data_IF_752979095299
#
_entry.id   IF_752979095299
#
_cell.length_a   1.000
_cell.length_b   1.000
_cell.length_c   1.000
_cell.angle_alpha   90.00
_cell.angle_beta   90.00
_cell.angle_gamma   90.00
#
_symmetry.space_group_name_H-M   'P 1'
#
loop_
_entity.id
_entity.type
_entity.pdbx_description
1 polymer ?
#
# COMPACT_ATOMS: atom_id res chain seq x y z
N UNK A 1 -3.95 26.15 29.79
CA UNK A 1 -3.03 24.60 30.29
C UNK A 1 -2.33 24.55 29.05
N UNK A 2 -0.95 24.06 28.98
CA UNK A 2 -0.08 23.31 28.22
C UNK A 2 -0.82 22.09 27.39
N UNK A 3 -0.92 22.01 26.20
CA UNK A 3 -1.05 21.08 25.74
C UNK A 3 -0.54 19.86 25.64
N UNK A 4 -0.78 19.07 25.78
CA UNK A 4 -0.47 17.38 26.05
C UNK A 4 -0.55 16.53 24.97
N UNK A 5 0.44 15.88 24.52
CA UNK A 5 0.69 15.15 23.32
C UNK A 5 0.40 14.21 23.69
N UNK A 6 -0.95 13.41 23.01
CA UNK A 6 -1.21 11.53 23.14
C UNK A 6 0.21 10.99 22.65
N UNK A 7 0.56 10.02 23.27
CA UNK A 7 1.01 9.00 22.92
C UNK A 7 0.49 7.54 22.86
N UNK A 8 -0.39 7.38 21.62
CA UNK A 8 -1.00 6.39 21.63
C UNK A 8 0.21 5.58 21.15
N UNK A 9 -0.03 3.92 21.34
CA UNK A 9 0.80 2.97 20.51
C UNK A 9 0.71 2.75 19.24
N UNK A 10 1.62 3.34 18.50
CA UNK A 10 1.97 3.01 16.89
C UNK A 10 2.54 1.77 16.28
N UNK A 11 1.85 0.84 15.65
CA UNK A 11 2.42 -0.14 15.03
C UNK A 11 1.86 -0.25 13.86
N UNK A 12 3.45 -0.42 13.13
CA UNK A 12 3.67 -0.29 11.52
C UNK A 12 2.94 -1.25 10.57
N UNK A 13 1.95 -1.22 10.26
CA UNK A 13 1.45 -2.03 9.50
C UNK A 13 1.29 -2.62 8.12
N UNK A 14 1.90 -1.29 7.32
CA UNK A 14 2.21 -1.61 6.24
C UNK A 14 2.71 -0.51 5.37
N UNK A 15 2.59 -0.21 3.76
CA UNK A 15 2.81 0.74 3.34
C UNK A 15 1.70 1.20 2.41
N UNK A 16 1.00 2.26 1.74
CA UNK A 16 0.34 2.97 0.00
C UNK A 16 1.83 2.89 -0.73
N UNK A 17 2.13 2.41 -1.52
CA UNK A 17 3.45 2.84 -2.56
C UNK A 17 2.47 3.41 -3.75
N UNK A 18 2.91 4.83 -3.97
CA UNK A 18 2.28 5.29 -5.15
C UNK A 18 3.66 4.62 -6.34
N UNK A 19 2.86 4.20 -7.39
CA UNK A 19 3.94 4.01 -8.84
C UNK A 19 3.45 4.50 -9.73
N UNK A 20 4.47 5.01 -10.89
CA UNK A 20 4.32 5.36 -11.84
C UNK A 20 4.56 4.19 -12.62
N UNK A 21 2.89 4.20 -13.94
CA UNK A 21 2.73 3.19 -14.20
C UNK A 21 1.51 3.71 -15.91
N UNK A 22 2.25 4.26 -16.76
CA UNK A 22 1.81 5.18 -17.85
C UNK A 22 1.45 3.88 -19.21
N UNK A 23 1.45 2.55 -18.78
CA UNK A 23 1.35 1.37 -20.12
C UNK A 23 0.80 0.14 -19.92
N UNK A 24 0.33 -0.17 -19.87
CA UNK A 24 -0.54 -1.77 -19.51
C UNK A 24 -1.50 -1.67 -19.09
N UNK A 25 -2.16 -2.81 -18.29
CA UNK A 25 -3.55 -2.64 -17.17
C UNK A 25 -3.06 -3.18 -16.02
N UNK A 26 -3.84 -2.70 -14.75
CA UNK A 26 -3.81 -2.72 -13.52
C UNK A 26 -3.62 -4.34 -12.60
N UNK A 27 -4.03 -5.56 -13.75
CA UNK A 27 -3.88 -6.46 -13.77
C UNK A 27 -2.25 -7.08 -13.92
N UNK A 28 -1.40 -6.68 -14.70
CA UNK A 28 0.03 -6.79 -15.58
C UNK A 28 0.40 -6.02 -14.44
N UNK A 29 -0.07 -4.36 -13.92
CA UNK A 29 0.54 -4.39 -12.81
C UNK A 29 0.87 -4.97 -11.51
N UNK A 30 -0.48 -5.43 -10.83
CA UNK A 30 -0.47 -6.09 -10.22
C UNK A 30 0.26 -7.39 -10.15
N UNK A 31 0.17 -8.22 -11.29
CA UNK A 31 1.28 -9.19 -11.04
C UNK A 31 2.49 -9.17 -11.47
N UNK A 32 2.91 -8.19 -11.42
CA UNK A 32 4.20 -7.56 -11.17
C UNK A 32 4.44 -7.06 -9.75
N UNK A 33 3.21 -6.63 -9.26
CA UNK A 33 4.08 -6.28 -7.46
C UNK A 33 3.49 -7.59 -6.56
N UNK A 34 2.77 -8.51 -6.74
CA UNK A 34 2.29 -9.33 -5.67
C UNK A 34 3.80 -10.14 -5.16
N UNK A 35 4.64 -10.75 -6.11
CA UNK A 35 5.42 -11.61 -5.39
C UNK A 35 6.51 -10.25 -5.07
N UNK A 36 6.72 -8.98 -5.48
CA UNK A 36 7.37 -8.58 -4.17
C UNK A 36 6.98 -7.95 -2.84
N UNK A 37 6.14 -8.84 -2.22
CA UNK A 37 5.71 -8.67 -0.69
C UNK A 37 6.73 -9.17 -0.64
N UNK A 38 6.54 -8.79 1.23
CA UNK A 38 8.05 -9.55 2.03
C UNK A 38 7.34 -9.06 2.97
N UNK A 39 7.64 -10.18 4.34
CA UNK A 39 7.15 -10.83 5.88
C UNK A 39 6.01 -10.83 5.82
N UNK A 40 5.21 -11.38 5.22
CA UNK A 40 3.87 -11.67 5.24
C UNK A 40 3.01 -10.68 4.74
N UNK A 41 3.79 -9.58 4.37
CA UNK A 41 2.54 -8.47 3.74
C UNK A 41 2.14 -9.35 2.65
N UNK A 42 0.80 -8.54 2.08
CA UNK A 42 0.32 -8.79 0.81
C UNK A 42 0.09 -7.34 -0.14
N UNK A 43 0.01 -7.62 -1.34
CA UNK A 43 -0.73 -6.47 -2.00
C UNK A 43 -2.08 -6.73 -1.89
N UNK A 44 -2.35 -5.47 -1.42
CA UNK A 44 -4.29 -5.58 -1.11
C UNK A 44 -4.82 -5.32 -2.31
N UNK A 45 -4.53 -3.99 -2.65
CA UNK A 45 -5.37 -4.00 -3.11
C UNK A 45 -4.47 -2.39 -4.32
N UNK A 46 -4.76 -2.42 -5.54
CA UNK A 46 -4.82 -1.12 -5.90
C UNK A 46 -5.60 -0.14 -6.86
N UNK A 47 -5.30 1.25 -6.49
CA UNK A 47 -6.41 2.33 -6.99
C UNK A 47 -5.90 3.20 -7.24
N UNK A 48 -6.90 4.09 -8.09
CA UNK A 48 -6.72 5.38 -8.96
C UNK A 48 -7.19 6.43 -8.76
N UNK A 49 -6.59 7.47 -8.55
CA UNK A 49 -7.58 8.81 -8.23
C UNK A 49 -8.73 8.17 -7.10
N UNK A 50 -8.62 7.22 -5.96
CA UNK A 50 -9.02 6.91 -5.14
C UNK A 50 -10.46 6.05 -5.37
N UNK A 51 -10.10 5.44 -6.58
CA UNK A 51 -11.55 4.23 -7.05
C UNK A 51 -10.25 2.75 -7.06
N UNK A 52 -10.97 2.28 -6.33
CA UNK A 52 -10.41 0.56 -6.36
C UNK A 52 -9.73 0.22 -7.86
N UNK A 53 -9.13 -0.35 -8.29
CA UNK A 53 -8.95 -0.63 -9.60
C UNK A 53 -8.35 -1.81 -9.49
N UNK A 54 -7.78 -2.33 -8.51
CA UNK A 54 -7.39 -4.19 -8.93
C UNK A 54 -7.81 -4.56 -7.27
N UNK A 55 -7.83 -5.63 -6.81
CA UNK A 55 -8.65 -7.21 -7.77
C UNK A 55 -10.14 -6.10 -8.52
N UNK A 56 -10.39 -7.48 -9.70
CA UNK A 56 -11.86 -6.89 -10.01
C UNK A 56 -12.18 -5.36 -10.24
N UNK A 57 -11.18 -4.76 -11.36
CA UNK A 57 -11.57 -3.41 -11.73
C UNK A 57 -12.21 -3.48 -12.90
N UNK A 58 -12.94 -2.35 -13.25
CA UNK A 58 -13.47 -2.13 -14.32
C UNK A 58 -13.00 -1.53 -15.33
N UNK A 59 -12.66 -2.02 -16.87
CA UNK A 59 -11.67 -2.15 -17.38
C UNK A 59 -12.01 -0.37 -18.33
N UNK A 60 -13.51 0.11 -18.56
CA UNK A 60 -13.60 1.44 -17.94
C UNK A 60 -13.49 2.40 -17.57
N UNK A 61 -13.22 2.30 -16.44
CA UNK A 61 -11.93 3.16 -15.25
C UNK A 61 -11.52 3.94 -15.52
N UNK A 62 -11.27 4.97 -15.92
CA UNK A 62 -10.57 6.03 -16.14
C UNK A 62 -9.27 6.21 -15.57
N UNK A 63 -8.09 5.99 -15.62
CA UNK A 63 -6.97 5.60 -14.64
C UNK A 63 -6.05 6.73 -15.43
N UNK A 64 -5.36 7.52 -14.48
CA UNK A 64 -3.94 8.23 -14.96
C UNK A 64 -2.88 7.51 -14.26
N UNK A 65 -1.54 7.75 -14.75
CA UNK A 65 -0.56 7.49 -14.60
C UNK A 65 -0.10 6.78 -12.77
N UNK A 66 -0.67 7.17 -12.12
CA UNK A 66 0.17 6.88 -10.63
C UNK A 66 -0.96 6.43 -10.30
N UNK A 67 -0.59 4.95 -9.92
CA UNK A 67 -1.29 4.48 -9.10
C UNK A 67 -1.53 4.04 -7.77
N UNK A 68 -1.79 4.20 -6.59
CA UNK A 68 -1.47 3.47 -5.43
C UNK A 68 -1.44 2.42 -5.36
N UNK A 69 -0.52 1.46 -4.92
CA UNK A 69 -0.18 0.11 -4.29
C UNK A 69 -0.34 -0.43 -2.83
N UNK A 70 -0.78 -0.55 -2.31
CA UNK A 70 -1.09 -1.18 -0.69
C UNK A 70 -0.37 -2.44 -0.62
N UNK A 71 0.39 -2.48 0.15
CA UNK A 71 0.86 -3.66 0.49
C UNK A 71 0.52 -3.49 2.28
N UNK A 72 -0.52 -4.61 2.86
CA UNK A 72 -0.25 -4.87 4.34
C UNK A 72 0.04 -6.07 4.89
N UNK A 73 -0.05 -6.44 6.42
CA UNK A 73 -0.38 -7.55 6.81
C UNK A 73 -1.67 -8.22 6.51
N UNK A 74 -2.07 -9.31 6.52
CA UNK A 74 -3.19 -9.78 6.15
C UNK A 74 -4.47 -9.08 7.79
N UNK A 75 -5.49 -8.95 7.95
CA UNK A 75 -6.30 -8.62 8.69
C UNK A 75 -6.25 -9.97 9.64
N UNK A 76 -6.40 -11.34 9.08
CA UNK A 76 -6.11 -12.55 9.93
C UNK A 76 -4.56 -13.16 10.84
N UNK A 77 -3.83 -11.92 10.43
CA UNK A 77 -2.25 -12.41 10.64
C UNK A 77 -1.75 -10.76 11.20
N UNK A 78 -2.31 -10.27 12.52
CA UNK A 78 -2.32 -9.40 13.08
C UNK A 78 -0.71 -8.77 13.06
N UNK A 79 -0.06 -7.77 13.83
CA UNK A 79 1.48 -7.90 13.71
C UNK A 79 1.85 -6.55 13.58
N UNK A 80 2.77 -6.30 13.51
CA UNK A 80 4.21 -4.96 12.68
C UNK A 80 5.27 -5.22 12.18
N UNK A 81 5.65 -4.75 11.22
CA UNK A 81 6.82 -4.53 10.33
C UNK A 81 7.93 -3.83 10.68
N UNK A 82 8.68 -4.46 10.59
CA UNK A 82 10.01 -3.10 10.68
C UNK A 82 10.10 -2.04 9.63
N UNK A 83 10.51 -1.06 9.87
CA UNK A 83 11.33 0.09 8.17
C UNK A 83 12.05 -0.64 7.42
N UNK A 84 13.08 -1.86 7.52
CA UNK A 84 14.09 -2.11 6.96
C UNK A 84 13.18 -3.38 5.97
N UNK A 85 12.07 -3.67 6.30
CA UNK A 85 10.90 -4.59 5.28
C UNK A 85 10.49 -3.16 4.02
N UNK A 86 9.93 -2.60 4.71
CA UNK A 86 9.78 -0.94 3.72
C UNK A 86 10.90 -0.44 2.94
N UNK A 87 11.57 -0.48 3.17
CA UNK A 87 13.16 -0.39 2.38
C UNK A 87 13.47 -1.51 1.49
N UNK A 88 13.44 -2.59 1.96
CA UNK A 88 13.26 -4.26 0.97
C UNK A 88 12.48 -3.84 0.03
N UNK A 89 11.52 -3.66 0.06
CA UNK A 89 9.75 -3.84 -0.71
C UNK A 89 10.26 -2.43 -1.81
N UNK A 90 11.00 -1.34 -1.15
CA UNK A 90 10.70 -0.38 -2.42
C UNK A 90 11.94 -0.53 -2.96
N UNK A 91 13.63 -0.96 -2.71
CA UNK A 91 14.06 -1.86 -3.67
C UNK A 91 13.66 -2.65 -4.52
N UNK A 92 12.96 -3.61 -3.84
CA UNK A 92 12.65 -4.81 -5.01
C UNK A 92 11.87 -4.32 -6.08
N UNK A 93 10.35 -2.75 -5.71
CA UNK A 93 10.00 -2.74 -6.67
C UNK A 93 10.76 -1.54 -7.74
N UNK A 94 11.46 -0.95 -7.55
CA UNK A 94 12.65 -0.39 -8.34
C UNK A 94 13.72 -1.40 -9.26
N UNK A 95 13.85 -2.80 -8.28
CA UNK A 95 14.54 -3.68 -9.25
C UNK A 95 13.86 -4.29 -10.56
N UNK A 96 12.38 -4.19 -9.78
CA UNK A 96 11.33 -5.08 -11.10
C UNK A 96 10.96 -4.06 -11.94
N UNK A 97 11.88 -2.80 -12.54
CA UNK A 97 11.45 -1.45 -13.14
C UNK A 97 10.65 -0.53 -13.32
N UNK A 98 9.95 -0.60 -11.93
CA UNK A 98 8.54 0.72 -12.06
C UNK A 98 9.35 0.97 -10.32
N UNK A 99 8.93 2.35 -11.47
CA UNK A 99 8.98 3.85 -10.26
C UNK A 99 8.65 3.95 -9.30
N UNK A 100 8.97 4.06 -7.99
CA UNK A 100 7.92 4.60 -6.58
C UNK A 100 7.71 5.85 -6.67
N UNK A 101 6.92 6.98 -6.35
CA UNK A 101 6.98 8.20 -6.80
C UNK A 101 7.11 8.73 -5.10
N UNK A 102 5.98 8.14 -4.28
CA UNK A 102 5.52 8.27 -2.45
C UNK A 102 5.63 7.48 -2.20
N UNK A 103 5.76 7.40 -0.49
CA UNK A 103 5.21 6.25 -0.08
C UNK A 103 4.54 6.78 0.99
N UNK A 104 3.45 6.46 1.82
CA UNK A 104 2.30 6.55 3.26
C UNK A 104 2.51 5.11 4.02
N UNK A 105 3.26 5.90 5.08
CA UNK A 105 3.43 4.04 5.80
C UNK A 105 1.70 4.15 6.59
N UNK A 106 1.37 2.86 6.40
CA UNK A 106 0.44 2.59 7.53
C UNK A 106 0.55 1.96 8.85
N UNK A 107 -0.44 2.84 9.52
CA UNK A 107 -0.02 2.37 11.21
C UNK A 107 -1.25 2.33 12.00
N UNK A 108 -1.38 1.36 12.51
CA UNK A 108 -2.41 1.45 13.79
C UNK A 108 -2.09 2.47 14.95
N UNK A 109 -2.13 3.27 15.70
CA UNK A 109 -3.12 3.62 16.82
C UNK A 109 -3.70 2.73 17.80
N UNK A 110 -3.20 2.57 19.06
CA UNK A 110 -3.58 1.73 19.87
C UNK A 110 -4.90 0.62 19.49
N UNK A 111 -4.28 0.07 18.66
CA UNK A 111 -5.24 -1.39 17.77
C UNK A 111 -5.91 -0.71 16.67
N UNK A 112 -6.10 0.60 16.75
CA UNK A 112 -7.37 1.11 15.50
C UNK A 112 -6.34 1.44 14.28
N UNK A 113 -7.21 1.68 12.84
CA UNK A 113 -6.14 1.48 11.65
C UNK A 113 -6.44 3.13 11.57
N UNK A 114 -5.22 4.07 11.16
CA UNK A 114 -5.04 5.53 11.09
C UNK A 114 -4.64 5.58 9.67
N UNK A 115 -5.40 4.59 9.33
CA UNK A 115 -5.34 4.62 7.39
C UNK A 115 -7.10 5.31 7.21
N UNK A 116 -7.85 4.88 5.54
CA UNK A 116 -9.16 4.49 5.33
C UNK A 116 -8.71 3.74 4.85
N UNK A 117 -10.04 2.22 5.14
CA UNK A 117 -10.09 1.48 4.34
C UNK A 117 -10.58 2.07 2.87
N UNK A 118 -9.90 1.16 1.50
CA UNK A 118 -10.73 1.79 0.07
C UNK A 118 -12.50 1.86 0.07
N UNK A 119 -12.90 2.64 -0.80
CA UNK A 119 -13.94 2.28 -1.28
C UNK A 119 -14.44 0.38 -1.45
N UNK A 120 -15.23 0.27 -1.00
CA UNK A 120 -15.80 -1.53 -1.16
C UNK A 120 -14.58 -2.58 -0.94
N UNK A 121 -13.85 -2.14 0.58
CA UNK A 121 -13.61 -2.77 1.47
C UNK A 121 -14.60 -2.88 2.62
#
# INVERSE_FOLDING_TARGET
PPYQRDTAKRELVGADVFVFWPTGTMDQLAAKLQPLALDGMKLEMLSNRGMKVWPGGMAETFTVDETRCRYQLPEDKPGSISHEVLEKLLNRIRQAGIEWVKVENLYNFDGKPGFSRGQGQ
#
